data_IF_943174538799
#
_entry.id   IF_943174538799
#
_cell.length_a   1.000
_cell.length_b   1.000
_cell.length_c   1.000
_cell.angle_alpha   90.00
_cell.angle_beta   90.00
_cell.angle_gamma   90.00
#
_symmetry.space_group_name_H-M   'P 1'
#
loop_
_entity.id
_entity.type
_entity.pdbx_description
1 polymer ?
#
# COMPACT_ATOMS: atom_id res chain seq x y z
N UNK A 1 -29.98 -7.78 16.43
CA UNK A 1 -30.89 -7.88 15.38
C UNK A 1 -31.29 -6.73 14.27
N UNK A 2 -30.97 -5.32 15.36
CA UNK A 2 -31.62 -4.02 14.54
C UNK A 2 -30.36 -3.34 13.93
N UNK A 3 -29.22 -4.06 13.95
CA UNK A 3 -28.00 -3.14 13.23
C UNK A 3 -27.91 -3.11 12.34
N UNK A 4 -29.04 -3.97 11.19
CA UNK A 4 -28.79 -4.08 9.59
C UNK A 4 -29.83 -3.67 8.90
N UNK A 5 -31.10 -3.05 10.17
CA UNK A 5 -32.57 -2.49 9.44
C UNK A 5 -32.51 -1.37 9.17
N UNK A 6 -31.88 -0.69 9.23
CA UNK A 6 -31.69 0.85 9.27
C UNK A 6 -30.50 1.23 8.00
N UNK A 7 -31.28 1.77 7.15
CA UNK A 7 -30.80 2.21 5.97
C UNK A 7 -30.67 2.05 4.34
N UNK A 8 -31.50 1.35 3.75
CA UNK A 8 -31.34 1.63 2.70
C UNK A 8 -31.77 3.54 1.93
N UNK A 9 -31.05 4.44 2.46
CA UNK A 9 -30.70 5.48 1.94
C UNK A 9 -29.66 5.51 1.07
N UNK A 10 -29.91 5.85 -0.04
CA UNK A 10 -29.01 5.83 -0.88
C UNK A 10 -27.56 6.31 -0.92
N UNK A 11 -26.74 5.06 -0.61
CA UNK A 11 -25.20 5.24 -0.82
C UNK A 11 -25.20 6.04 -2.09
N UNK A 12 -24.56 7.18 -2.10
CA UNK A 12 -23.96 8.15 -2.95
C UNK A 12 -22.59 7.88 -2.90
N UNK A 13 -22.10 6.68 -3.71
CA UNK A 13 -20.87 6.17 -3.35
C UNK A 13 -19.62 7.65 -4.08
N UNK A 14 -19.72 8.79 -3.28
CA UNK A 14 -18.56 9.26 -3.74
C UNK A 14 -17.59 8.97 -5.01
N UNK A 15 -17.36 8.85 -6.04
CA UNK A 15 -16.50 8.56 -6.89
C UNK A 15 -15.13 8.82 -6.26
N UNK A 16 -14.16 7.96 -6.03
CA UNK A 16 -13.33 8.54 -5.08
C UNK A 16 -13.06 8.18 -3.92
N UNK A 17 -13.84 7.69 -3.30
CA UNK A 17 -13.49 6.86 -2.15
C UNK A 17 -13.17 5.21 -1.75
N UNK A 18 -11.69 5.06 -2.26
CA UNK A 18 -11.61 3.63 -1.99
C UNK A 18 -10.52 3.00 -1.04
N UNK A 19 -11.46 2.12 -0.16
CA UNK A 19 -10.27 1.78 1.08
C UNK A 19 -9.32 0.97 0.45
N UNK A 20 -8.10 0.19 1.06
CA UNK A 20 -6.82 -0.43 1.21
C UNK A 20 -7.37 -1.80 0.81
N UNK A 21 -6.56 -1.96 -0.19
CA UNK A 21 -7.20 -3.49 -0.90
C UNK A 21 -6.13 -4.55 -0.58
N UNK A 22 -5.93 -5.88 0.07
CA UNK A 22 -4.89 -6.88 0.15
C UNK A 22 -5.33 -8.17 -1.33
N UNK A 23 -4.38 -8.53 -1.93
CA UNK A 23 -4.66 -10.00 -2.49
C UNK A 23 -3.53 -9.81 -3.05
N UNK A 24 -3.54 -11.12 -4.32
CA UNK A 24 -2.72 -11.69 -4.96
C UNK A 24 -2.61 -11.46 -6.51
N UNK A 25 -1.17 -11.88 -7.29
CA UNK A 25 -1.73 -11.06 -8.74
C UNK A 25 -1.81 -12.47 -9.51
N UNK A 26 -1.82 -13.33 -8.87
CA UNK A 26 -2.50 -14.98 -9.51
C UNK A 26 -4.26 -14.62 -10.10
N UNK A 27 -4.69 -13.29 -9.09
CA UNK A 27 -6.35 -13.24 -9.19
C UNK A 27 -6.35 -12.25 -9.71
N UNK A 28 -5.59 -11.29 -10.59
CA UNK A 28 -5.90 -10.34 -11.05
C UNK A 28 -7.28 -9.84 -11.82
N UNK A 29 -7.97 -10.94 -12.40
CA UNK A 29 -9.08 -11.12 -12.97
C UNK A 29 -10.28 -10.18 -12.22
N UNK A 30 -10.02 -10.61 -10.97
CA UNK A 30 -10.84 -10.56 -9.77
C UNK A 30 -10.91 -8.96 -9.55
N UNK A 31 -9.66 -8.17 -9.62
CA UNK A 31 -9.62 -6.44 -9.71
C UNK A 31 -9.45 -5.72 -10.56
N UNK A 32 -10.08 -6.28 -11.68
CA UNK A 32 -10.65 -5.15 -12.63
C UNK A 32 -11.26 -3.88 -12.83
N UNK A 33 -12.13 -3.65 -10.92
CA UNK A 33 -12.67 -1.98 -10.76
C UNK A 33 -11.84 -1.54 -10.33
N UNK A 34 -10.10 -1.51 -9.97
CA UNK A 34 -9.74 -0.90 -9.36
C UNK A 34 -9.20 0.53 -10.82
N UNK A 35 -8.76 1.32 -9.98
CA UNK A 35 -8.14 2.45 -11.26
C UNK A 35 -7.24 1.85 -12.37
N UNK A 36 -7.75 2.71 -13.40
CA UNK A 36 -6.54 2.43 -14.49
C UNK A 36 -5.21 2.39 -14.59
N UNK A 37 -4.62 2.71 -13.52
CA UNK A 37 -3.09 3.36 -13.81
C UNK A 37 -2.82 2.11 -12.22
N UNK A 38 -3.71 1.88 -11.35
CA UNK A 38 -3.38 0.43 -11.01
C UNK A 38 -3.50 -1.11 -11.60
N UNK A 39 -4.28 -0.95 -12.27
CA UNK A 39 -4.47 -2.11 -13.76
C UNK A 39 -2.66 -1.58 -14.22
N UNK A 40 -2.52 -0.57 -14.80
CA UNK A 40 -0.79 -0.78 -15.29
C UNK A 40 0.06 -1.15 -14.73
N UNK A 41 0.10 -1.18 -13.15
CA UNK A 41 0.90 -1.33 -12.46
C UNK A 41 1.28 -2.69 -12.30
N UNK A 42 0.07 -3.42 -12.12
CA UNK A 42 -0.19 -5.13 -12.39
C UNK A 42 0.13 -5.57 -13.61
N UNK A 43 0.02 -4.94 -14.76
CA UNK A 43 0.52 -5.60 -16.16
C UNK A 43 1.85 -4.82 -16.03
N UNK A 44 2.41 -3.93 -15.64
CA UNK A 44 4.11 -3.82 -15.53
C UNK A 44 4.85 -5.28 -15.30
N UNK A 45 4.09 -5.14 -13.89
CA UNK A 45 4.60 -6.49 -12.53
C UNK A 45 4.64 -7.70 -13.63
N UNK A 46 3.52 -7.86 -14.43
CA UNK A 46 3.51 -9.27 -15.32
C UNK A 46 4.96 -9.58 -15.95
N UNK A 47 5.14 -8.29 -16.44
CA UNK A 47 5.80 -8.11 -17.90
C UNK A 47 7.06 -7.97 -17.55
N UNK A 48 7.73 -7.64 -16.41
CA UNK A 48 8.98 -7.45 -16.52
C UNK A 48 9.12 -8.41 -14.84
N UNK A 49 10.84 -8.96 -15.12
CA UNK A 49 11.16 -9.58 -13.25
C UNK A 49 11.75 -8.58 -12.93
N UNK A 50 11.13 -7.74 -11.78
CA UNK A 50 11.18 -7.00 -11.00
C UNK A 50 12.19 -7.61 -9.61
N UNK A 51 12.18 -9.05 -9.32
CA UNK A 51 13.47 -9.61 -9.16
C UNK A 51 14.48 -9.40 -9.28
N UNK A 52 14.76 -9.56 -10.36
CA UNK A 52 16.03 -8.83 -11.01
C UNK A 52 16.58 -7.00 -11.19
N UNK A 53 15.47 -6.65 -10.42
CA UNK A 53 15.68 -4.89 -10.78
C UNK A 53 16.53 -4.68 -10.12
N UNK A 54 17.39 -3.23 -9.99
CA UNK A 54 18.18 -2.38 -9.04
C UNK A 54 17.68 -2.17 -8.09
N UNK A 55 17.85 -1.84 -6.52
CA UNK A 55 17.02 -1.46 -5.90
C UNK A 55 17.06 0.27 -6.42
N UNK A 56 16.26 1.19 -6.17
CA UNK A 56 15.92 2.66 -6.90
C UNK A 56 14.80 3.24 -7.09
N UNK A 57 14.42 4.09 -8.00
CA UNK A 57 13.70 4.53 -8.71
C UNK A 57 13.07 4.05 -10.02
N UNK A 58 12.64 3.08 -10.60
CA UNK A 58 11.98 3.36 -12.04
C UNK A 58 11.03 4.10 -12.62
N UNK A 59 11.24 4.70 -13.49
CA UNK A 59 10.20 5.71 -14.65
C UNK A 59 9.30 4.54 -15.35
N UNK A 60 7.91 4.85 -15.11
CA UNK A 60 6.99 4.12 -15.89
C UNK A 60 6.23 5.37 -16.69
N UNK A 61 6.26 6.26 -16.73
CA UNK A 61 5.43 7.20 -16.66
C UNK A 61 5.35 8.51 -16.06
N UNK A 62 6.88 9.03 -16.52
CA UNK A 62 7.27 10.46 -15.14
C UNK A 62 7.07 10.45 -14.28
N UNK A 63 6.61 11.19 -13.44
CA UNK A 63 6.57 11.19 -12.33
C UNK A 63 5.11 10.99 -11.76
N UNK A 64 4.16 10.59 -12.88
CA UNK A 64 2.52 10.44 -12.66
C UNK A 64 2.91 9.04 -12.32
N UNK A 65 3.33 7.75 -12.38
CA UNK A 65 3.69 6.30 -12.18
C UNK A 65 4.75 6.14 -12.33
N UNK A 66 5.70 5.45 -11.42
CA UNK A 66 6.73 4.58 -11.08
C UNK A 66 6.73 3.85 -10.13
N UNK A 67 7.98 3.15 -10.11
CA UNK A 67 8.08 1.95 -9.19
C UNK A 67 9.82 2.14 -8.57
N UNK A 68 9.37 2.07 -6.94
CA UNK A 68 10.62 2.05 -6.59
C UNK A 68 10.46 -0.04 -5.68
N UNK A 69 12.08 -0.19 -6.05
CA UNK A 69 12.20 -1.21 -5.60
C UNK A 69 13.50 -1.52 -4.36
N UNK A 70 12.59 -1.81 -3.44
CA UNK A 70 14.32 -1.85 -1.93
C UNK A 70 14.05 -2.92 -1.37
N UNK A 71 14.79 -3.19 -0.87
CA UNK A 71 15.76 -4.30 -0.30
C UNK A 71 16.08 -4.05 1.59
N UNK A 72 15.42 -4.20 2.11
CA UNK A 72 15.81 -4.02 3.66
C UNK A 72 15.32 -5.18 4.69
N UNK A 73 15.91 -5.37 5.99
CA UNK A 73 15.66 -6.40 6.95
C UNK A 73 14.83 -5.73 7.89
N UNK A 74 13.38 -6.82 7.58
CA UNK A 74 12.49 -6.85 8.54
C UNK A 74 12.53 -6.45 10.09
N UNK A 75 12.72 -5.47 10.75
CA UNK A 75 12.77 -5.69 12.41
C UNK A 75 10.75 -5.68 13.14
N UNK A 76 11.21 -5.52 14.89
CA UNK A 76 10.11 -5.39 15.33
C UNK A 76 9.37 -3.96 15.23
N UNK A 77 7.75 -4.04 15.32
CA UNK A 77 7.46 -2.71 15.16
C UNK A 77 7.85 -1.46 15.92
N UNK A 78 8.38 -1.43 17.11
CA UNK A 78 8.47 -0.34 18.21
C UNK A 78 9.69 0.48 16.79
N UNK A 79 10.96 -0.04 16.33
CA UNK A 79 12.01 -0.15 15.56
C UNK A 79 11.07 0.79 14.52
N UNK A 80 9.89 0.57 13.93
CA UNK A 80 9.00 1.86 12.39
C UNK A 80 8.23 2.61 13.21
N UNK A 81 8.28 2.93 11.85
CA UNK A 81 7.25 3.95 12.21
C UNK A 81 6.03 4.19 10.99
N UNK A 82 4.80 5.11 11.43
CA UNK A 82 3.98 4.90 11.03
C UNK A 82 3.38 6.14 9.57
N UNK A 83 2.89 5.86 8.15
CA UNK A 83 2.96 6.83 7.36
C UNK A 83 1.52 6.58 6.42
N UNK A 84 1.02 7.96 5.96
CA UNK A 84 0.49 7.86 4.77
C UNK A 84 0.75 8.90 4.10
N UNK A 85 -0.02 9.00 2.69
CA UNK A 85 0.20 10.04 1.87
C UNK A 85 -1.16 10.98 1.28
N UNK A 86 -0.63 11.56 0.59
CA UNK A 86 -1.52 12.09 0.56
C UNK A 86 -1.65 12.90 -1.73
N UNK A 87 -0.81 12.81 -1.96
CA UNK A 87 -0.25 12.51 -3.43
C UNK A 87 -0.44 11.41 -4.63
N UNK A 88 0.05 10.33 -3.73
CA UNK A 88 0.18 9.41 -4.72
C UNK A 88 -0.60 7.97 -3.66
N UNK A 89 -0.85 7.21 -4.32
CA UNK A 89 -0.95 5.38 -4.12
C UNK A 89 -0.15 4.77 -3.78
N UNK A 90 -0.11 4.11 -2.79
CA UNK A 90 0.82 2.89 -2.67
C UNK A 90 0.33 2.06 -2.52
N UNK A 91 1.26 0.59 -4.08
CA UNK A 91 1.05 -0.49 -4.19
C UNK A 91 1.94 -1.37 -3.59
N UNK A 92 2.57 -1.60 -2.62
CA UNK A 92 3.39 -2.54 -2.00
C UNK A 92 3.03 -3.97 -2.95
N UNK A 93 3.99 -4.55 -3.70
CA UNK A 93 4.05 -5.96 -4.59
C UNK A 93 5.20 -6.72 -3.89
N UNK A 94 5.21 -7.78 -3.34
CA UNK A 94 6.40 -8.69 -2.40
C UNK A 94 6.94 -9.16 -3.39
N UNK A 95 8.23 -9.16 -3.79
CA UNK A 95 9.34 -10.32 -4.86
C UNK A 95 9.41 -10.90 -3.89
N UNK A 96 10.47 -11.15 -2.83
CA UNK A 96 10.47 -11.63 -1.65
C UNK A 96 10.57 -11.60 -0.28
N UNK A 97 9.76 -11.92 0.25
CA UNK A 97 9.04 -12.33 1.88
C UNK A 97 9.48 -13.06 2.60
N UNK A 98 8.61 -13.40 4.26
CA UNK A 98 7.54 -12.07 4.15
C UNK A 98 7.72 -11.07 4.94
N UNK A 99 6.90 -10.29 4.88
CA UNK A 99 6.79 -8.78 5.67
C UNK A 99 5.69 -8.55 6.29
N UNK A 100 5.49 -8.43 7.29
CA UNK A 100 4.05 -7.90 8.08
C UNK A 100 4.24 -6.18 7.80
N UNK A 101 3.12 -5.71 7.12
CA UNK A 101 2.90 -4.49 7.03
C UNK A 101 1.59 -4.49 8.19
N UNK A 102 1.47 -3.28 9.21
CA UNK A 102 0.31 -2.86 10.15
C UNK A 102 0.07 -1.75 9.22
N UNK A 103 -1.87 -2.13 9.74
CA UNK A 103 -2.74 -1.17 8.85
C UNK A 103 -3.28 -0.55 9.88
N UNK A 104 -3.87 0.94 10.06
CA UNK A 104 -4.99 1.50 10.44
C UNK A 104 -5.35 2.73 9.65
N UNK A 105 -6.43 3.04 10.01
CA UNK A 105 -7.18 4.73 9.31
C UNK A 105 -6.38 5.66 9.85
N UNK A 106 -6.37 7.08 9.40
CA UNK A 106 -5.44 7.96 9.75
C UNK A 106 -6.43 8.87 10.81
N UNK A 107 -7.83 8.16 10.83
CA UNK A 107 -8.93 9.04 11.23
C UNK A 107 -9.00 8.59 13.28
N UNK A 108 -8.12 7.60 13.01
CA UNK A 108 -7.98 6.89 14.49
C UNK A 108 -6.31 7.29 15.02
N UNK A 109 -5.93 7.61 14.47
CA UNK A 109 -4.34 7.81 14.57
C UNK A 109 -4.08 9.53 14.83
N UNK A 110 -2.85 9.64 15.64
CA UNK A 110 -2.28 11.11 15.61
C UNK A 110 -2.05 11.09 14.78
N UNK A 111 -1.93 12.75 13.41
CA UNK A 111 -1.58 12.96 12.69
C UNK A 111 -0.29 14.32 13.51
N UNK A 112 0.46 14.14 12.56
CA UNK A 112 1.82 14.90 12.82
C UNK A 112 1.67 15.57 11.65
N UNK A 113 2.79 16.96 11.39
CA UNK A 113 2.55 17.66 10.57
C UNK A 113 2.65 17.10 8.77
N UNK A 114 2.18 17.40 7.99
CA UNK A 114 2.58 16.70 6.57
C UNK A 114 3.69 17.43 6.09
N UNK A 115 4.63 16.85 5.53
CA UNK A 115 5.56 17.00 4.99
C UNK A 115 5.48 17.39 3.08
N UNK A 116 4.94 17.96 2.41
CA UNK A 116 4.86 18.23 1.17
C UNK A 116 5.43 17.51 0.13
N UNK A 117 7.07 17.85 0.72
CA UNK A 117 7.92 17.29 -0.70
C UNK A 117 8.25 15.41 -0.80
N UNK A 118 8.42 15.22 0.25
CA UNK A 118 8.27 13.45 0.73
C UNK A 118 7.14 12.88 0.56
N UNK A 119 5.89 13.51 0.34
CA UNK A 119 4.53 13.07 0.63
C UNK A 119 4.04 12.55 1.69
N UNK A 120 5.00 12.78 2.93
CA UNK A 120 4.59 11.99 3.98
C UNK A 120 3.50 12.66 5.20
N UNK A 121 2.92 11.57 5.74
CA UNK A 121 2.24 12.27 7.03
C UNK A 121 3.01 11.36 7.86
N UNK A 122 3.76 11.63 8.61
CA UNK A 122 3.54 10.99 9.86
C UNK A 122 2.41 10.49 10.60
N UNK A 123 2.29 9.89 11.22
CA UNK A 123 1.44 9.34 12.30
C UNK A 123 1.71 8.29 14.14
N UNK A 124 1.16 8.22 14.68
CA UNK A 124 1.33 7.62 15.93
C UNK A 124 -0.05 6.71 16.32
N UNK A 125 0.03 5.98 16.49
CA UNK A 125 -1.06 4.79 17.29
C UNK A 125 -0.40 3.30 17.08
N UNK A 126 -1.46 2.49 17.44
CA UNK A 126 -1.33 1.43 17.61
C UNK A 126 -2.37 0.83 16.35
N UNK A 127 -2.00 -0.36 16.10
CA UNK A 127 -2.81 -1.11 14.58
C UNK A 127 -4.01 -1.58 15.10
N UNK A 128 -4.58 -1.19 14.29
CA UNK A 128 -5.75 -1.87 13.97
C UNK A 128 -6.26 -3.57 13.66
N UNK A 129 -5.33 -3.55 12.32
CA UNK A 129 -5.11 -4.95 11.72
C UNK A 129 -3.67 -5.03 11.31
N UNK A 130 -3.34 -6.06 10.43
CA UNK A 130 -2.13 -6.27 9.49
C UNK A 130 -2.37 -7.48 8.78
N UNK A 131 -1.38 -7.62 7.43
CA UNK A 131 -1.48 -8.08 6.56
C UNK A 131 -0.19 -8.61 6.53
N UNK A 132 0.65 -9.82 6.17
CA UNK A 132 1.52 -10.56 6.09
C UNK A 132 1.67 -11.23 4.35
N UNK A 133 2.50 -10.24 3.61
CA UNK A 133 2.93 -10.28 1.90
C UNK A 133 3.85 -11.62 2.11
N UNK A 134 3.59 -12.69 1.62
CA UNK A 134 4.49 -13.23 0.63
C UNK A 134 4.57 -13.02 -0.86
N UNK A 135 5.47 -14.04 -1.07
CA UNK A 135 5.76 -13.59 -3.32
C UNK A 135 4.38 -13.53 -3.98
N UNK A 136 4.07 -12.65 -4.69
CA UNK A 136 3.21 -12.36 -5.54
C UNK A 136 1.98 -12.05 -4.47
N UNK A 137 1.71 -11.15 -3.33
CA UNK A 137 1.22 -10.35 -2.48
C UNK A 137 1.05 -9.61 -2.40
N UNK A 138 0.25 -8.49 -2.46
CA UNK A 138 0.28 -6.92 -2.76
C UNK A 138 -0.76 -6.17 -1.65
N UNK A 139 -0.43 -5.06 -1.77
CA UNK A 139 -1.52 -4.06 -0.64
C UNK A 139 -1.34 -2.50 -0.99
N UNK A 140 -2.47 -2.66 -1.40
CA UNK A 140 -2.53 -1.29 -2.41
C UNK A 140 -3.07 -0.38 -0.98
N UNK A 141 -2.71 0.94 -0.81
CA UNK A 141 -2.91 1.76 0.04
C UNK A 141 -3.16 3.22 -0.17
N UNK A 142 -4.59 3.63 -0.31
CA UNK A 142 -4.98 5.03 0.03
C UNK A 142 -5.08 6.20 0.94
N UNK A 143 -5.11 7.55 0.48
CA UNK A 143 -4.36 8.32 1.59
C UNK A 143 -5.10 8.18 3.04
N UNK A 144 -6.28 7.98 3.12
CA UNK A 144 -7.03 7.16 4.71
C UNK A 144 -5.75 6.19 5.06
N UNK A 145 -5.62 5.51 4.30
CA UNK A 145 -4.86 3.80 4.96
C UNK A 145 -3.13 4.48 5.34
N UNK A 146 -3.17 4.38 7.04
CA UNK A 146 -1.73 4.38 7.55
C UNK A 146 -1.29 3.27 7.40
N UNK A 147 -0.02 3.42 7.16
CA UNK A 147 0.57 1.74 7.02
C UNK A 147 1.92 1.88 7.68
N UNK A 148 2.78 0.73 8.61
CA UNK A 148 3.48 0.57 9.04
C UNK A 148 4.70 -0.58 8.73
N UNK A 149 5.63 -0.38 8.20
CA UNK A 149 6.08 -1.59 7.09
C UNK A 149 7.27 -2.00 7.65
N UNK A 150 7.87 -2.72 6.87
CA UNK A 150 9.34 -3.64 7.96
C UNK A 150 8.65 -4.17 8.78
N UNK A 151 8.10 -4.85 9.00
CA UNK A 151 7.39 -5.24 10.49
C UNK A 151 7.88 -6.74 9.98
N UNK A 152 8.44 -7.42 10.96
CA UNK A 152 9.13 -9.05 10.94
C UNK A 152 8.06 -9.72 11.45
N UNK A 153 7.71 -11.06 10.29
CA UNK A 153 6.99 -11.82 11.44
C UNK A 153 7.29 -12.47 12.56
N UNK A 154 8.37 -13.43 12.41
CA UNK A 154 8.86 -14.31 13.55
C UNK A 154 9.95 -13.58 14.02
N UNK A 155 10.83 -13.40 12.54
CA UNK A 155 11.95 -13.61 13.20
C UNK A 155 12.50 -11.87 11.98
N UNK A 156 13.58 -11.47 12.21
CA UNK A 156 14.01 -10.85 11.02
C UNK A 156 14.42 -11.24 9.80
N UNK A 157 14.14 -10.86 8.90
CA UNK A 157 14.68 -11.48 7.29
C UNK A 157 14.90 -10.41 6.07
N UNK A 158 15.41 -10.97 5.00
CA UNK A 158 15.76 -9.62 3.70
C UNK A 158 14.64 -9.85 2.90
N UNK A 159 13.76 -8.92 2.75
CA UNK A 159 12.76 -9.04 1.63
C UNK A 159 13.99 -8.14 0.41
N UNK A 160 13.09 -8.32 -0.52
CA UNK A 160 12.83 -7.15 -1.46
C UNK A 160 11.72 -6.96 -1.97
N UNK A 161 10.90 -5.94 -2.23
CA UNK A 161 9.70 -5.33 -3.14
C UNK A 161 9.73 -4.63 -3.78
N UNK A 162 8.24 -4.71 -4.42
CA UNK A 162 7.89 -3.39 -5.38
C UNK A 162 7.03 -2.19 -4.66
N UNK A 163 7.34 -0.80 -4.47
CA UNK A 163 6.77 -0.32 -4.26
C UNK A 163 5.98 0.95 -5.29
N UNK A 164 4.76 0.36 -5.89
CA UNK A 164 4.37 1.27 -7.31
C UNK A 164 3.80 2.69 -6.74
N UNK A 165 4.55 3.69 -7.04
CA UNK A 165 3.63 4.72 -7.08
C UNK A 165 3.03 5.98 -7.65
N UNK A 166 1.87 5.50 -7.30
CA UNK A 166 0.78 6.23 -8.79
C UNK A 166 0.20 7.22 -8.11
N UNK A 167 0.51 8.81 -9.18
CA UNK A 167 -0.03 9.86 -8.56
C UNK A 167 -1.71 9.94 -8.61
N UNK A 168 -2.05 10.87 -7.56
CA UNK A 168 -3.53 10.82 -7.60
C UNK A 168 -3.91 12.12 -8.64
N UNK A 169 -4.62 11.92 -9.77
CA UNK A 169 -5.42 12.85 -10.28
C UNK A 169 -6.82 14.03 -9.81
N UNK A 170 -6.06 15.07 -9.81
CA UNK A 170 -7.22 15.75 -9.46
C UNK A 170 -8.54 16.48 -10.29
#
# INVERSE_FOLDING_TARGET
>A
RHFWRKKNKGCDQKKGETDMVFGNIRDLKDYGYLEEDVLKCFEYAKNHDLLAYETGSHEIDGDNLFVNIVEYETTTPENRFWEAHRQYLDLHFMLRGPEQIDVNFIDNMEQKEFVEKDDFLPLEGEKNSHVILTEGDFLLCYPKDAHRTAVQVEKPVKIKKAIFKIKIQK
#
